data_IF_265417806213
#
_entry.id   IF_265417806213
#
_cell.length_a   1.000
_cell.length_b   1.000
_cell.length_c   1.000
_cell.angle_alpha   90.00
_cell.angle_beta   90.00
_cell.angle_gamma   90.00
#
_symmetry.space_group_name_H-M   'P 1'
#
loop_
_entity.id
_entity.type
_entity.pdbx_description
1 polymer ?
#
# COMPACT_ATOMS: atom_id res chain seq x y z
N UNK A 1 26.83 -9.02 -29.79
CA UNK A 1 26.04 -9.61 -28.31
C UNK A 1 26.29 -11.33 -28.48
N UNK A 2 26.21 -11.84 -26.67
CA UNK A 2 26.61 -12.79 -26.32
C UNK A 2 25.17 -13.07 -25.94
N UNK A 3 24.78 -14.71 -26.06
CA UNK A 3 23.58 -15.68 -25.31
C UNK A 3 22.70 -14.81 -24.18
N UNK A 4 23.60 -14.43 -23.34
CA UNK A 4 23.34 -14.02 -22.21
C UNK A 4 22.41 -12.57 -22.01
N UNK A 5 23.10 -11.51 -23.18
CA UNK A 5 22.89 -9.85 -23.35
C UNK A 5 21.46 -10.55 -24.10
N UNK A 6 21.43 -11.56 -25.09
CA UNK A 6 20.35 -11.60 -25.71
C UNK A 6 18.83 -12.01 -25.08
N UNK A 7 19.41 -13.08 -23.91
CA UNK A 7 18.20 -13.32 -23.32
C UNK A 7 17.37 -12.35 -22.12
N UNK A 8 18.40 -11.51 -21.82
CA UNK A 8 18.05 -10.37 -20.38
C UNK A 8 17.16 -9.25 -21.62
N UNK A 9 17.86 -9.07 -22.98
CA UNK A 9 17.13 -7.74 -23.67
C UNK A 9 15.72 -8.33 -24.40
N UNK A 10 15.88 -9.88 -24.74
CA UNK A 10 14.36 -10.39 -24.76
C UNK A 10 13.16 -10.69 -23.84
N UNK A 11 13.52 -10.78 -22.67
CA UNK A 11 12.72 -11.01 -21.37
C UNK A 11 12.30 -9.16 -21.17
N UNK A 12 12.89 -8.86 -20.95
CA UNK A 12 13.24 -7.24 -20.68
C UNK A 12 11.94 -6.02 -21.51
N UNK A 13 12.02 -6.58 -23.07
CA UNK A 13 10.58 -6.02 -23.80
C UNK A 13 10.89 -7.15 -25.00
N UNK A 14 9.68 -8.53 -24.68
CA UNK A 14 9.31 -9.37 -25.99
C UNK A 14 9.54 -9.02 -27.39
N UNK A 15 8.65 -7.84 -27.42
CA UNK A 15 8.46 -7.12 -28.45
C UNK A 15 9.32 -6.35 -29.38
N UNK A 16 9.84 -6.01 -28.49
CA UNK A 16 11.21 -4.59 -29.36
C UNK A 16 12.72 -5.58 -28.81
N UNK A 17 13.02 -5.34 -29.86
CA UNK A 17 14.31 -6.06 -29.98
C UNK A 17 14.91 -5.16 -30.70
N UNK A 18 16.49 -5.19 -30.17
CA UNK A 18 17.53 -4.15 -30.78
C UNK A 18 18.16 -4.42 -32.49
N UNK A 19 18.94 -3.93 -32.96
CA UNK A 19 19.01 -5.26 -34.56
C UNK A 19 19.79 -6.23 -33.83
N UNK A 20 21.05 -5.90 -33.27
CA UNK A 20 21.95 -6.83 -32.26
C UNK A 20 21.50 -7.78 -32.29
N UNK A 21 20.25 -7.71 -31.22
CA UNK A 21 19.86 -8.95 -30.76
C UNK A 21 19.17 -10.13 -31.59
N UNK A 22 18.32 -9.14 -32.56
CA UNK A 22 17.85 -9.79 -33.85
C UNK A 22 18.40 -10.85 -34.45
N UNK A 23 19.92 -10.04 -35.13
CA UNK A 23 20.82 -10.30 -36.07
C UNK A 23 21.67 -12.18 -34.94
N UNK A 24 21.41 -11.65 -34.11
CA UNK A 24 22.07 -12.70 -32.81
C UNK A 24 21.48 -13.40 -32.65
N UNK A 25 19.82 -14.19 -32.55
CA UNK A 25 18.70 -14.95 -33.00
C UNK A 25 18.48 -15.35 -34.14
N UNK A 26 18.92 -14.79 -35.09
CA UNK A 26 18.99 -14.96 -36.63
C UNK A 26 20.00 -16.32 -36.96
N UNK A 27 21.34 -16.02 -36.34
CA UNK A 27 22.50 -16.76 -36.29
C UNK A 27 22.88 -17.87 -35.29
N UNK A 28 21.99 -18.10 -34.09
CA UNK A 28 21.50 -18.93 -32.86
C UNK A 28 20.70 -19.69 -32.83
N UNK A 29 20.69 -21.00 -33.15
CA UNK A 29 19.97 -21.62 -33.22
C UNK A 29 19.18 -21.94 -31.63
N UNK A 30 19.80 -21.55 -30.80
CA UNK A 30 19.39 -21.91 -29.08
C UNK A 30 18.42 -20.53 -28.71
N UNK A 31 18.88 -19.20 -29.23
CA UNK A 31 18.46 -18.21 -29.08
C UNK A 31 17.22 -17.66 -29.64
N UNK A 32 17.55 -18.30 -30.82
CA UNK A 32 16.04 -18.96 -31.71
C UNK A 32 14.66 -19.63 -31.13
N UNK A 33 15.38 -20.76 -30.50
CA UNK A 33 14.33 -21.55 -30.02
C UNK A 33 13.92 -20.62 -28.78
N UNK A 34 14.68 -20.43 -27.92
CA UNK A 34 14.48 -19.82 -26.67
C UNK A 34 13.33 -18.35 -26.95
N UNK A 35 13.45 -17.37 -27.92
CA UNK A 35 12.80 -16.56 -28.59
C UNK A 35 11.34 -16.62 -28.99
N UNK A 36 11.26 -18.06 -29.53
CA UNK A 36 9.71 -18.86 -29.80
C UNK A 36 8.47 -18.96 -28.87
N UNK A 37 9.22 -19.30 -27.95
CA UNK A 37 9.19 -19.71 -26.45
C UNK A 37 8.80 -18.89 -25.52
N UNK A 38 9.28 -17.82 -25.47
CA UNK A 38 9.12 -16.47 -25.10
C UNK A 38 7.87 -15.87 -25.52
N UNK A 39 7.98 -15.97 -27.49
CA UNK A 39 6.79 -15.49 -28.26
C UNK A 39 5.60 -16.08 -27.63
N UNK A 40 5.49 -17.65 -27.89
CA UNK A 40 4.29 -18.53 -27.55
C UNK A 40 3.76 -18.00 -26.32
N UNK A 41 4.66 -17.40 -25.09
CA UNK A 41 4.16 -17.37 -23.55
C UNK A 41 2.98 -15.62 -24.16
N UNK A 42 3.93 -14.67 -24.60
CA UNK A 42 3.20 -13.52 -24.91
C UNK A 42 2.28 -13.25 -25.18
N UNK A 43 2.02 -14.92 -26.56
CA UNK A 43 0.49 -14.78 -27.24
C UNK A 43 -0.41 -15.47 -25.83
N UNK A 44 0.30 -16.10 -25.33
CA UNK A 44 -1.18 -17.01 -24.24
C UNK A 44 -1.74 -15.51 -23.32
N UNK A 45 -0.48 -14.59 -22.87
CA UNK A 45 -0.40 -13.47 -22.14
C UNK A 45 -1.35 -12.74 -22.49
N UNK A 46 -0.97 -12.44 -23.92
CA UNK A 46 -2.08 -11.30 -24.58
C UNK A 46 -3.53 -11.59 -24.46
N UNK A 47 -3.89 -13.07 -25.03
CA UNK A 47 -4.72 -13.95 -25.11
C UNK A 47 -5.88 -13.56 -23.68
N UNK A 48 -5.31 -14.45 -22.67
CA UNK A 48 -5.72 -13.65 -21.60
C UNK A 48 -6.34 -12.42 -21.10
N UNK A 49 -5.23 -11.59 -21.63
CA UNK A 49 -5.43 -10.58 -20.91
C UNK A 49 -6.77 -9.61 -21.50
N UNK A 50 -6.81 -10.24 -23.00
CA UNK A 50 -7.88 -9.58 -24.17
C UNK A 50 -9.18 -9.46 -22.92
N UNK A 51 -9.82 -8.49 -22.40
CA UNK A 51 -11.23 -8.07 -22.11
C UNK A 51 -12.20 -7.87 -22.88
N UNK A 52 -13.65 -8.50 -23.28
CA UNK A 52 -14.11 -7.61 -24.51
C UNK A 52 -15.26 -6.63 -23.68
N UNK A 53 -14.61 -5.76 -24.86
CA UNK A 53 -14.97 -4.18 -24.78
C UNK A 53 -16.71 -4.16 -24.42
N UNK A 54 -16.77 -3.78 -23.34
CA UNK A 54 -18.63 -3.33 -23.14
C UNK A 54 -19.27 -2.63 -24.50
N UNK A 55 -20.20 -3.44 -25.02
CA UNK A 55 -21.16 -2.73 -26.01
C UNK A 55 -21.45 -1.21 -25.50
N UNK A 56 -21.25 -0.68 -26.24
CA UNK A 56 -22.22 1.13 -26.03
C UNK A 56 -20.59 1.91 -25.19
N UNK A 57 -19.69 0.85 -25.09
CA UNK A 57 -18.88 2.02 -24.01
C UNK A 57 -18.40 3.38 -25.30
N UNK A 58 -18.10 2.77 -26.33
CA UNK A 58 -17.85 4.30 -26.98
C UNK A 58 -18.68 5.33 -27.20
N UNK A 59 -19.98 5.21 -27.61
CA UNK A 59 -21.06 5.91 -27.26
C UNK A 59 -21.14 6.41 -26.47
N UNK A 60 -21.06 5.90 -24.95
CA UNK A 60 -21.26 6.10 -23.62
C UNK A 60 -20.27 7.37 -23.38
N UNK A 61 -18.83 7.44 -23.84
CA UNK A 61 -17.78 8.26 -23.66
C UNK A 61 -18.03 9.39 -24.58
N UNK A 62 -17.98 9.00 -25.70
CA UNK A 62 -18.73 10.48 -26.57
C UNK A 62 -20.28 11.15 -26.26
N UNK A 63 -20.90 10.47 -25.83
CA UNK A 63 -21.78 11.24 -25.13
C UNK A 63 -21.54 12.38 -23.90
N UNK A 64 -20.65 11.56 -23.01
CA UNK A 64 -20.65 12.48 -21.73
C UNK A 64 -19.35 12.93 -22.40
N UNK A 65 -18.78 13.49 -23.28
CA UNK A 65 -17.95 14.05 -23.84
C UNK A 65 -18.71 15.16 -24.61
N UNK A 66 -19.84 15.46 -25.06
CA UNK A 66 -20.42 16.11 -25.48
C UNK A 66 -21.55 17.15 -24.93
N UNK A 67 -22.01 16.49 -23.72
CA UNK A 67 -22.58 17.56 -22.54
C UNK A 67 -22.59 18.71 -22.60
N UNK A 68 -22.79 19.40 -23.28
CA UNK A 68 -22.97 21.09 -22.85
C UNK A 68 -22.83 21.60 -21.81
N UNK A 69 -22.29 21.85 -21.18
CA UNK A 69 -21.54 22.36 -20.05
C UNK A 69 -22.79 23.46 -19.66
N UNK A 70 -23.67 23.43 -19.01
CA UNK A 70 -24.77 24.07 -18.85
C UNK A 70 -24.23 25.32 -18.45
N UNK A 71 -25.09 26.58 -18.88
CA UNK A 71 -24.69 28.17 -18.55
C UNK A 71 -25.08 28.49 -16.98
N UNK A 72 -24.34 28.01 -16.39
CA UNK A 72 -24.30 28.39 -14.39
C UNK A 72 -24.30 29.52 -14.18
N UNK A 73 -23.47 30.18 -14.79
CA UNK A 73 -24.04 31.90 -15.01
C UNK A 73 -24.81 32.53 -14.61
N UNK A 74 -25.88 32.41 -14.84
CA UNK A 74 -26.94 33.12 -14.72
C UNK A 74 -27.69 32.60 -13.05
N UNK A 75 -27.74 31.42 -12.35
CA UNK A 75 -28.15 31.46 -11.39
C UNK A 75 -27.31 31.36 -9.89
N UNK A 76 -25.67 31.70 -9.96
CA UNK A 76 -24.72 31.98 -9.29
C UNK A 76 -24.68 32.66 -8.13
N UNK A 77 -25.44 34.03 -7.96
CA UNK A 77 -25.67 35.40 -7.51
C UNK A 77 -27.32 34.87 -6.22
N UNK A 78 -28.33 34.00 -6.70
CA UNK A 78 -28.94 33.99 -5.37
C UNK A 78 -28.62 32.41 -4.98
N UNK A 79 -27.65 31.59 -4.99
CA UNK A 79 -27.40 30.15 -4.16
C UNK A 79 -26.41 30.98 -2.98
N UNK A 80 -25.65 32.00 -3.12
CA UNK A 80 -24.47 32.60 -2.26
C UNK A 80 -25.19 32.52 -1.18
N UNK A 81 -25.86 33.40 -1.02
CA UNK A 81 -27.01 33.40 0.47
C UNK A 81 -27.21 32.08 1.31
N UNK A 82 -27.84 31.12 0.54
CA UNK A 82 -28.68 30.22 1.12
C UNK A 82 -27.45 28.93 1.18
N UNK A 83 -26.06 29.05 0.91
CA UNK A 83 -24.91 28.24 0.66
C UNK A 83 -24.18 28.38 2.23
N UNK A 84 -24.02 30.10 2.40
CA UNK A 84 -23.33 30.49 3.46
C UNK A 84 -23.87 29.80 4.72
N UNK A 85 -25.34 30.31 4.63
CA UNK A 85 -26.18 29.40 6.32
C UNK A 85 -26.02 27.96 6.37
N UNK A 86 -25.87 27.27 5.07
CA UNK A 86 -25.69 25.65 5.04
C UNK A 86 -24.24 25.23 5.38
N UNK A 87 -23.34 26.22 4.85
CA UNK A 87 -21.95 25.90 4.81
C UNK A 87 -21.43 26.16 6.49
N UNK A 88 -22.24 27.00 7.16
CA UNK A 88 -22.57 27.45 8.72
C UNK A 88 -22.75 26.34 9.54
N UNK A 89 -23.78 25.96 9.18
CA UNK A 89 -24.07 24.78 9.90
C UNK A 89 -23.64 23.51 9.38
N UNK A 90 -23.10 23.23 8.61
CA UNK A 90 -22.12 21.78 7.93
C UNK A 90 -20.48 21.82 8.76
N UNK A 91 -20.31 22.86 8.46
CA UNK A 91 -18.80 23.42 9.35
C UNK A 91 -18.64 22.93 10.76
N UNK A 92 -19.53 23.19 11.48
CA UNK A 92 -19.97 23.35 12.95
C UNK A 92 -20.09 21.65 12.65
N UNK A 93 -20.98 21.07 12.15
CA UNK A 93 -21.01 19.25 12.56
C UNK A 93 -20.36 18.25 12.10
N UNK A 94 -19.37 18.69 11.04
CA UNK A 94 -18.86 17.55 10.14
C UNK A 94 -16.86 18.03 10.33
N UNK A 95 -16.92 17.43 11.18
CA UNK A 95 -14.95 16.95 11.78
C UNK A 95 -14.57 16.66 10.08
N UNK A 96 -14.34 17.45 9.48
CA UNK A 96 -13.12 17.04 8.25
C UNK A 96 -12.28 16.05 9.28
N UNK A 97 -11.96 15.37 8.12
CA UNK A 97 -10.81 14.63 8.38
C UNK A 97 -9.45 15.74 8.57
N UNK A 98 -9.08 16.54 9.38
CA UNK A 98 -7.94 17.12 9.21
C UNK A 98 -7.14 15.75 9.26
N UNK A 99 -5.55 16.63 7.97
CA UNK A 99 -4.74 15.85 7.67
C UNK A 99 -3.62 15.19 8.96
N UNK A 100 -4.73 15.12 10.16
CA UNK A 100 -4.05 14.91 11.38
C UNK A 100 -4.04 13.59 12.06
N UNK A 101 -4.30 13.01 10.93
CA UNK A 101 -4.77 11.62 11.31
C UNK A 101 -4.42 10.27 9.97
N UNK A 102 -4.14 11.04 9.32
CA UNK A 102 -3.86 10.58 7.46
C UNK A 102 -3.45 8.96 8.15
N UNK A 103 -2.11 9.21 8.54
CA UNK A 103 -1.17 7.67 8.31
C UNK A 103 -1.77 6.55 9.31
N UNK A 104 -2.77 6.85 10.88
CA UNK A 104 -3.34 6.22 11.63
C UNK A 104 -4.58 5.20 10.23
N UNK A 105 -4.97 5.95 9.61
CA UNK A 105 -6.19 5.95 8.57
C UNK A 105 -5.46 4.96 7.58
N UNK A 106 -4.34 4.88 7.13
CA UNK A 106 -3.54 3.96 6.12
C UNK A 106 -3.45 3.24 6.44
N UNK A 107 -2.92 2.93 8.16
CA UNK A 107 -2.65 1.97 8.61
C UNK A 107 -3.85 0.51 8.67
N UNK A 108 -4.64 1.50 9.14
CA UNK A 108 -6.09 0.67 9.22
C UNK A 108 -7.03 0.05 7.41
N UNK A 109 -6.69 0.80 6.86
CA UNK A 109 -6.88 0.34 5.54
C UNK A 109 -6.18 -0.80 5.34
N UNK A 110 -4.83 -0.65 5.25
CA UNK A 110 -3.57 -1.68 4.68
C UNK A 110 -3.86 -2.89 5.73
N UNK A 111 -4.42 -3.14 6.80
CA UNK A 111 -4.86 -4.42 7.75
C UNK A 111 -6.21 -4.75 6.84
N UNK A 112 -6.63 -3.89 6.71
CA UNK A 112 -8.34 -4.47 5.94
C UNK A 112 -8.26 -4.66 4.41
N UNK A 113 -7.30 -4.41 4.18
CA UNK A 113 -6.80 -4.94 2.96
C UNK A 113 -6.50 -6.45 2.42
N UNK A 114 -5.52 -6.55 3.86
CA UNK A 114 -4.60 -8.27 3.89
C UNK A 114 -5.27 -8.93 5.24
N UNK A 115 -6.45 -9.31 5.08
CA UNK A 115 -7.16 -9.88 6.31
C UNK A 115 -6.45 -11.38 6.59
N UNK A 116 -6.00 -11.74 5.24
CA UNK A 116 -5.06 -13.33 5.35
C UNK A 116 -3.75 -13.15 6.66
N UNK A 117 -3.38 -12.27 6.82
CA UNK A 117 -2.26 -11.72 8.03
C UNK A 117 -3.02 -12.17 9.34
N UNK A 118 -4.27 -12.33 9.34
CA UNK A 118 -4.66 -12.39 10.54
C UNK A 118 -4.45 -14.35 10.73
N UNK A 119 -5.02 -14.59 9.40
CA UNK A 119 -5.17 -16.64 10.21
C UNK A 119 -4.21 -17.35 8.67
N UNK A 120 -3.20 -16.57 8.50
CA UNK A 120 -1.43 -17.17 7.96
C UNK A 120 -0.99 -17.80 9.46
N UNK A 121 -0.37 -18.77 10.37
CA UNK A 121 0.44 -19.05 11.46
C UNK A 121 1.29 -19.36 10.77
N UNK A 122 2.55 -19.02 10.14
CA UNK A 122 3.87 -19.01 9.70
C UNK A 122 4.70 -19.67 11.10
N UNK A 123 5.35 -20.52 10.41
CA UNK A 123 6.75 -20.26 11.61
C UNK A 123 7.91 -19.17 11.15
N UNK A 124 7.75 -18.24 12.27
CA UNK A 124 8.11 -16.92 11.89
C UNK A 124 9.54 -16.47 12.19
N UNK A 125 9.85 -16.36 11.16
CA UNK A 125 11.59 -15.65 11.51
C UNK A 125 11.35 -14.45 12.39
N UNK A 126 11.83 -14.48 14.12
CA UNK A 126 11.80 -13.55 14.81
C UNK A 126 13.24 -12.61 14.31
N UNK A 127 14.25 -13.33 13.59
CA UNK A 127 15.27 -12.52 13.24
C UNK A 127 15.14 -11.62 12.16
N UNK A 128 13.62 -11.75 11.39
CA UNK A 128 13.47 -10.49 10.64
C UNK A 128 12.56 -9.23 10.80
N UNK A 129 12.20 -9.68 12.32
CA UNK A 129 11.72 -8.53 12.86
C UNK A 129 12.71 -7.92 13.86
N UNK A 130 13.48 -8.47 14.12
CA UNK A 130 14.62 -7.93 14.72
C UNK A 130 15.55 -6.95 14.05
N UNK A 131 15.62 -7.48 12.65
CA UNK A 131 16.57 -7.11 11.82
C UNK A 131 15.66 -5.60 11.19
N UNK A 132 14.11 -5.96 11.28
CA UNK A 132 13.57 -4.39 10.92
C UNK A 132 13.34 -3.51 12.04
N UNK A 133 13.28 -3.77 13.00
CA UNK A 133 13.86 -3.00 14.28
C UNK A 133 14.84 -2.36 14.42
N UNK A 134 15.43 -2.62 13.64
CA UNK A 134 17.41 -2.22 13.85
C UNK A 134 17.27 -1.26 12.54
N UNK A 135 16.85 -1.61 11.73
CA UNK A 135 16.61 -0.37 10.59
C UNK A 135 16.07 0.96 10.93
N UNK A 136 15.24 1.24 12.01
CA UNK A 136 14.99 2.32 12.66
C UNK A 136 16.14 2.65 14.09
N UNK A 137 17.18 2.18 14.03
CA UNK A 137 18.39 2.46 14.98
C UNK A 137 17.49 2.52 16.53
N UNK A 138 16.80 1.09 16.44
CA UNK A 138 16.26 0.69 17.83
C UNK A 138 16.85 -0.31 17.88
N UNK A 139 17.00 -0.57 19.71
CA UNK A 139 17.64 -1.67 20.36
C UNK A 139 15.98 -2.61 21.45
N UNK A 140 15.84 -3.82 20.59
CA UNK A 140 14.88 -4.48 21.17
C UNK A 140 15.87 -5.29 22.47
N UNK A 141 14.96 -5.64 23.68
CA UNK A 141 15.23 -6.31 24.86
C UNK A 141 14.29 -7.53 24.73
N UNK A 142 12.91 -7.28 24.20
CA UNK A 142 12.28 -8.45 24.04
C UNK A 142 11.26 -8.26 23.60
N UNK A 143 10.81 -9.58 23.25
CA UNK A 143 9.45 -9.29 22.46
C UNK A 143 7.99 -8.86 23.07
N UNK A 144 7.45 -7.90 22.48
CA UNK A 144 6.18 -7.45 22.44
C UNK A 144 4.70 -8.19 22.76
N UNK A 145 5.14 -9.66 22.54
CA UNK A 145 4.29 -10.69 22.11
C UNK A 145 4.91 -11.70 21.00
N UNK A 146 3.58 -12.75 21.29
CA UNK A 146 4.37 -13.68 20.24
C UNK A 146 3.98 -13.12 18.52
N UNK A 147 4.60 -13.55 17.98
CA UNK A 147 4.64 -13.45 16.24
C UNK A 147 3.94 -14.31 15.48
N UNK A 148 3.10 -13.98 14.97
CA UNK A 148 1.66 -14.64 14.14
C UNK A 148 2.47 -14.47 12.69
N UNK A 149 2.90 -13.09 12.42
CA UNK A 149 3.40 -12.89 10.87
C UNK A 149 3.92 -11.96 10.75
N UNK A 150 4.72 -11.95 9.90
CA UNK A 150 5.99 -10.42 9.28
C UNK A 150 6.28 -10.70 7.75
N UNK A 151 5.75 -9.60 7.27
CA UNK A 151 6.21 -9.70 5.96
C UNK A 151 6.74 -7.70 5.57
N UNK A 152 6.96 -7.90 4.66
CA UNK A 152 7.26 -6.50 3.58
C UNK A 152 6.63 -6.16 2.64
N UNK A 153 5.62 -5.05 3.29
CA UNK A 153 4.80 -5.11 2.31
C UNK A 153 4.51 -3.11 1.83
N UNK A 154 4.01 -3.36 0.47
CA UNK A 154 3.94 -2.13 0.03
C UNK A 154 2.96 -1.17 1.11
N UNK A 155 3.50 0.24 1.41
CA UNK A 155 2.55 1.12 1.85
C UNK A 155 2.89 2.12 1.23
N UNK A 156 1.97 3.12 1.25
CA UNK A 156 2.26 4.90 0.99
C UNK A 156 3.15 5.13 0.24
N UNK A 157 3.98 5.47 1.66
CA UNK A 157 5.28 5.88 1.32
C UNK A 157 6.38 5.11 0.61
N UNK A 158 6.32 3.65 0.25
CA UNK A 158 7.71 2.97 -0.28
C UNK A 158 6.98 1.45 0.51
N UNK A 159 7.80 0.97 1.18
CA UNK A 159 7.57 -0.42 1.98
C UNK A 159 8.06 -0.29 3.21
N UNK A 160 6.72 -1.04 4.11
CA UNK A 160 6.87 -1.06 5.40
C UNK A 160 7.11 -2.33 6.05
N UNK A 161 7.30 -2.75 7.45
CA UNK A 161 7.21 -4.14 7.92
C UNK A 161 5.62 -4.42 8.01
N UNK A 162 5.04 -5.24 8.18
CA UNK A 162 3.44 -5.71 8.41
C UNK A 162 4.00 -6.73 9.84
N UNK A 163 3.59 -6.64 10.62
CA UNK A 163 3.80 -7.80 12.32
C UNK A 163 2.74 -8.03 12.75
N UNK A 164 2.58 -8.91 12.78
CA UNK A 164 0.91 -9.44 13.70
C UNK A 164 1.36 -10.05 15.06
N UNK A 165 0.78 -9.59 15.74
CA UNK A 165 1.27 -10.15 17.14
C UNK A 165 -0.02 -10.77 17.96
N UNK A 166 0.30 -12.05 18.51
CA UNK A 166 -0.88 -12.25 19.70
C UNK A 166 -0.56 -12.09 20.90
N UNK A 167 -1.19 -10.93 21.37
CA UNK A 167 -1.23 -10.80 22.88
C UNK A 167 -2.61 -11.15 24.12
N UNK A 168 -1.94 -10.87 24.93
CA UNK A 168 -3.77 -11.22 26.08
C UNK A 168 -4.85 -10.38 25.69
N UNK A 169 -4.50 -9.28 24.97
CA UNK A 169 -6.29 -8.33 24.56
C UNK A 169 -6.61 -8.75 23.42
N UNK A 170 -5.92 -9.95 22.47
CA UNK A 170 -5.73 -10.32 21.22
C UNK A 170 -5.14 -10.05 20.09
N UNK A 171 -5.41 -10.10 18.82
CA UNK A 171 -4.38 -9.82 17.87
C UNK A 171 -4.04 -8.43 17.59
N UNK A 172 -2.49 -8.23 17.64
CA UNK A 172 -1.90 -6.51 17.49
C UNK A 172 -1.42 -6.44 15.95
N UNK A 173 -1.76 -5.65 14.88
CA UNK A 173 -0.88 -5.68 14.27
C UNK A 173 0.38 -4.22 14.05
N UNK A 174 1.43 -4.68 14.53
CA UNK A 174 2.17 -3.23 14.17
C UNK A 174 2.66 -2.97 12.80
N UNK A 175 3.28 -1.99 11.99
CA UNK A 175 3.33 -1.73 10.84
C UNK A 175 4.75 -0.88 10.64
N UNK A 176 5.81 -0.92 10.94
CA UNK A 176 7.19 0.00 11.18
C UNK A 176 7.77 0.43 9.22
N UNK A 177 7.21 1.66 9.49
CA UNK A 177 7.62 2.74 8.24
C UNK A 177 8.52 3.16 8.04
N UNK A 178 10.12 2.53 7.20
CA UNK A 178 11.47 3.14 7.08
C UNK A 178 11.11 4.59 6.55
N UNK A 179 11.76 5.73 7.15
CA UNK A 179 12.48 7.19 6.16
C UNK A 179 11.14 8.11 6.13
N UNK A 180 9.78 7.51 6.62
CA UNK A 180 8.99 8.65 6.91
C UNK A 180 9.13 9.37 8.08
N UNK A 181 9.45 10.48 8.06
CA UNK A 181 8.91 11.52 9.37
C UNK A 181 7.45 11.59 9.43
N UNK A 182 6.70 10.99 11.08
CA UNK A 182 5.43 12.25 11.10
C UNK A 182 5.72 13.19 11.73
N UNK A 183 5.23 14.45 11.93
CA UNK A 183 4.96 15.35 12.56
C UNK A 183 4.70 15.45 14.07
N UNK A 184 3.94 14.61 14.34
CA UNK A 184 3.05 14.56 15.70
C UNK A 184 2.42 12.69 15.58
N UNK A 185 2.19 12.40 16.85
CA UNK A 185 1.03 11.34 17.14
C UNK A 185 0.23 11.62 16.23
N UNK A 186 -0.13 10.43 15.55
CA UNK A 186 -1.96 10.35 14.85
C UNK A 186 -2.62 9.00 15.60
N UNK A 187 -4.08 9.58 15.87
CA UNK A 187 -5.06 8.06 16.10
C UNK A 187 -6.22 8.15 14.74
N UNK A 188 -6.64 7.03 15.05
CA UNK A 188 -8.03 6.99 14.14
C UNK A 188 -8.81 5.94 15.17
N UNK A 189 -9.90 5.75 14.01
CA UNK A 189 -10.99 4.93 14.22
C UNK A 189 -12.04 4.60 13.36
N UNK A 190 -11.82 3.80 12.70
CA UNK A 190 -12.92 3.30 11.86
C UNK A 190 -13.21 1.67 11.80
N UNK A 191 -14.65 1.44 10.99
CA UNK A 191 -14.74 0.15 10.76
C UNK A 191 -14.71 -0.51 12.22
N UNK A 192 -14.85 -0.25 12.89
CA UNK A 192 -14.12 -1.18 14.51
C UNK A 192 -12.71 -1.62 14.33
N UNK A 193 -11.95 -0.79 13.99
CA UNK A 193 -10.44 -0.60 14.44
C UNK A 193 -10.13 0.92 14.99
N UNK A 194 -8.64 0.26 15.34
CA UNK A 194 -8.55 1.63 16.30
C UNK A 194 -6.58 1.73 15.63
N UNK A 195 -6.16 2.79 15.47
CA UNK A 195 -5.02 2.59 15.18
C UNK A 195 -3.99 3.94 16.01
N UNK A 196 -2.98 3.87 16.01
CA UNK A 196 -2.18 4.62 16.51
C UNK A 196 -0.74 5.19 15.49
N UNK A 197 -0.40 5.83 14.90
CA UNK A 197 0.93 6.28 14.24
C UNK A 197 1.22 7.25 15.54
N UNK A 198 3.03 6.81 15.42
CA UNK A 198 3.80 7.64 16.12
C UNK A 198 5.01 7.31 15.43
N UNK A 199 5.89 8.51 15.42
CA UNK A 199 7.07 9.27 14.97
C UNK A 199 8.20 8.23 15.60
N UNK A 200 9.09 7.93 14.94
CA UNK A 200 10.47 7.28 15.66
C UNK A 200 11.70 7.87 14.77
N UNK A 201 12.93 8.18 15.60
CA UNK A 201 14.09 8.58 15.10
C UNK A 201 13.70 8.10 13.12
N UNK A 202 13.79 6.70 12.88
CA UNK A 202 13.89 6.17 11.73
C UNK A 202 12.80 6.47 10.63
N UNK A 203 11.82 6.55 11.31
CA UNK A 203 10.37 6.78 10.45
C UNK A 203 9.13 6.62 11.70
N UNK A 204 8.30 5.91 11.13
CA UNK A 204 7.11 5.89 12.21
C UNK A 204 6.71 4.57 12.13
N UNK A 205 6.16 4.39 13.24
CA UNK A 205 5.43 3.09 13.69
C UNK A 205 3.97 2.90 13.65
N UNK A 206 2.96 2.30 12.96
CA UNK A 206 1.46 2.84 13.44
C UNK A 206 1.34 0.74 13.65
N UNK A 207 0.53 1.13 14.77
CA UNK A 207 -0.15 -0.13 15.99
C UNK A 207 -1.66 -0.05 15.46
N UNK A 208 -2.26 -1.42 14.82
CA UNK A 208 -3.86 -1.01 14.49
C UNK A 208 -4.38 -2.58 15.74
N UNK A 209 -5.63 -2.58 16.35
CA UNK A 209 -6.16 -2.98 16.87
C UNK A 209 -7.70 -3.08 16.98
N UNK A 210 -8.35 -4.32 17.52
CA UNK A 210 -9.86 -4.39 18.04
C UNK A 210 -10.26 -3.09 18.78
N UNK A 211 -10.05 -2.60 19.89
CA UNK A 211 -10.17 -1.54 20.54
C UNK A 211 -9.19 -0.81 20.96
N UNK A 212 -9.58 0.42 21.46
CA UNK A 212 -8.45 1.44 21.89
C UNK A 212 -7.86 1.42 23.44
N UNK A 213 -8.66 0.19 23.67
CA UNK A 213 -7.75 -0.21 25.24
C UNK A 213 -6.10 -0.71 24.73
N UNK A 214 -6.82 -2.44 23.73
CA UNK A 214 -5.93 -2.87 23.03
C UNK A 214 -4.38 -2.15 22.54
N UNK A 215 -5.22 -0.66 21.96
CA UNK A 215 -4.20 0.20 21.17
C UNK A 215 -3.14 0.53 21.84
N UNK A 216 -3.61 0.91 23.05
CA UNK A 216 -2.94 1.99 24.06
C UNK A 216 -2.11 0.90 25.14
N UNK A 217 -2.27 -0.39 25.45
CA UNK A 217 -1.75 -1.50 26.07
C UNK A 217 -0.86 -1.62 24.99
N UNK A 218 -0.66 -2.62 24.17
CA UNK A 218 0.05 -2.76 23.17
C UNK A 218 1.14 -1.72 22.77
N UNK A 219 0.67 -0.83 22.91
CA UNK A 219 2.08 0.47 22.58
C UNK A 219 2.64 1.01 23.75
N UNK A 220 2.25 0.68 24.96
CA UNK A 220 2.85 0.65 26.05
C UNK A 220 3.70 -0.24 25.78
N UNK A 221 3.53 -1.83 25.64
CA UNK A 221 4.12 -2.90 25.65
C UNK A 221 5.06 -2.91 24.97
N UNK A 222 4.94 -2.40 23.68
CA UNK A 222 5.75 -2.12 22.42
C UNK A 222 6.78 -1.02 23.01
N UNK A 223 6.86 0.10 23.67
CA UNK A 223 8.10 0.56 24.43
C UNK A 223 8.65 0.13 25.91
N UNK A 224 8.42 -0.68 26.10
CA UNK A 224 8.63 -1.58 27.17
C UNK A 224 9.97 -2.54 26.86
N UNK A 225 9.66 -2.58 25.91
CA UNK A 225 10.48 -4.59 25.23
C UNK A 225 11.71 -3.57 23.73
N UNK A 226 11.57 -2.31 23.33
CA UNK A 226 11.94 -1.64 22.45
C UNK A 226 12.21 -0.27 22.81
N UNK A 227 13.86 0.36 23.16
CA UNK A 227 14.40 1.46 22.65
C UNK A 227 14.94 2.01 21.88
N UNK A 228 13.13 2.85 21.09
CA UNK A 228 13.87 3.60 20.43
C UNK A 228 14.75 5.13 20.55
N UNK A 229 16.04 4.68 19.88
CA UNK A 229 17.05 6.00 19.95
C UNK A 229 16.38 7.07 19.57
N UNK A 230 16.67 7.99 20.74
CA UNK A 230 16.23 9.49 19.96
C UNK A 230 16.82 10.23 19.32
#
# INVERSE_FOLDING_TARGET
MNCLEFRREKLADPRRLSSDARSHAAGCPTCSAFAREVDETEQVLDRALQTPVPEGLADRIIFQSKRPRPAWRAWALAASLVAALAVGFFVGTSRQPTDTDLYARLAIEHVVMEPESFSIVSAVDTQAFQAAVQTFGADMRELPGKIRYVRLCPVEDGYGWHVVFETPQGLATLILVPGKRLPRLETASTGGWNALARPVRGGYYAIVTKSPDATSEFERMLRDCIVWNA
#
